data_IF_224415708018
#
_entry.id   IF_224415708018
#
_cell.length_a   1.000
_cell.length_b   1.000
_cell.length_c   1.000
_cell.angle_alpha   90.00
_cell.angle_beta   90.00
_cell.angle_gamma   90.00
#
_symmetry.space_group_name_H-M   'P 1'
#
loop_
_entity.id
_entity.type
_entity.pdbx_description
1 polymer ?
#
# COMPACT_ATOMS: atom_id res chain seq x y z
N UNK A 1 -17.60 -25.99 -54.08
CA UNK A 1 -17.20 -25.71 -52.52
C UNK A 1 -15.88 -25.94 -51.95
N UNK A 2 -15.30 -24.99 -52.07
CA UNK A 2 -14.26 -24.84 -51.09
C UNK A 2 -14.34 -24.63 -49.23
N UNK A 3 -14.06 -25.86 -48.96
CA UNK A 3 -14.17 -25.33 -47.13
C UNK A 3 -12.85 -25.02 -46.77
N UNK A 4 -12.89 -23.45 -46.42
CA UNK A 4 -11.94 -23.05 -45.73
C UNK A 4 -11.69 -22.80 -44.40
N UNK A 5 -11.40 -24.05 -44.08
CA UNK A 5 -10.56 -24.34 -42.14
C UNK A 5 -9.98 -23.46 -42.31
N UNK A 6 -10.11 -22.33 -41.23
CA UNK A 6 -9.82 -21.75 -40.02
C UNK A 6 -8.63 -21.70 -39.14
N UNK A 7 -7.34 -21.79 -39.54
CA UNK A 7 -6.49 -22.22 -38.39
C UNK A 7 -6.80 -21.66 -37.42
N UNK A 8 -6.80 -21.98 -36.45
CA UNK A 8 -6.61 -20.95 -35.56
C UNK A 8 -5.30 -20.10 -35.20
N UNK A 9 -5.80 -19.32 -34.87
CA UNK A 9 -4.38 -18.23 -34.55
C UNK A 9 -3.95 -18.65 -33.27
N UNK A 10 -2.33 -18.90 -33.63
CA UNK A 10 -1.43 -18.95 -32.28
C UNK A 10 -2.02 -17.76 -31.33
N UNK A 11 -1.71 -16.91 -31.39
CA UNK A 11 -1.90 -15.84 -30.56
C UNK A 11 -2.93 -15.78 -29.30
N UNK A 12 -4.20 -16.70 -30.23
CA UNK A 12 -5.34 -16.05 -29.05
C UNK A 12 -5.57 -17.53 -27.84
N UNK A 13 -4.33 -18.55 -27.64
CA UNK A 13 -4.38 -19.35 -26.66
C UNK A 13 -3.20 -18.61 -25.58
N UNK A 14 -2.17 -17.72 -26.35
CA UNK A 14 -0.85 -17.74 -25.34
C UNK A 14 -1.89 -16.12 -24.70
N UNK A 15 -2.80 -15.54 -24.89
CA UNK A 15 -3.29 -14.12 -23.96
C UNK A 15 -3.88 -14.88 -22.61
N UNK A 16 -4.86 -15.74 -22.79
CA UNK A 16 -5.48 -16.17 -21.40
C UNK A 16 -4.34 -17.26 -20.83
N UNK A 17 -3.96 -17.48 -21.12
CA UNK A 17 -2.53 -18.50 -20.73
C UNK A 17 -1.40 -17.26 -19.69
N UNK A 18 -1.29 -15.93 -20.43
CA UNK A 18 -0.60 -15.43 -19.62
C UNK A 18 -0.82 -14.61 -18.30
N UNK A 19 -2.42 -14.52 -18.82
CA UNK A 19 -3.62 -13.77 -17.76
C UNK A 19 -3.37 -14.65 -16.42
N UNK A 20 -3.48 -15.77 -16.56
CA UNK A 20 -3.79 -16.85 -15.28
C UNK A 20 -2.17 -17.24 -14.58
N UNK A 21 -1.15 -16.85 -15.45
CA UNK A 21 0.09 -16.97 -14.97
C UNK A 21 0.28 -15.84 -14.12
N UNK A 22 0.08 -14.45 -14.50
CA UNK A 22 -0.24 -13.32 -13.66
C UNK A 22 -0.76 -13.07 -12.59
N UNK A 23 -2.13 -13.97 -12.58
CA UNK A 23 -2.92 -14.14 -11.30
C UNK A 23 -2.59 -15.17 -11.05
N UNK A 24 -2.01 -15.99 -10.61
CA UNK A 24 -1.25 -17.46 -10.04
C UNK A 24 -0.32 -16.25 -8.67
N UNK A 25 0.53 -16.05 -9.60
CA UNK A 25 2.23 -15.16 -9.38
C UNK A 25 1.64 -14.02 -8.31
N UNK A 26 1.00 -13.50 -8.53
CA UNK A 26 0.05 -12.43 -7.39
C UNK A 26 -0.53 -12.75 -6.21
N UNK A 27 -1.53 -14.20 -6.39
CA UNK A 27 -2.22 -14.68 -5.35
C UNK A 27 -0.76 -15.67 -4.39
N UNK A 28 -0.07 -16.06 -5.11
CA UNK A 28 0.76 -17.03 -4.26
C UNK A 28 1.91 -15.79 -3.42
N UNK A 29 1.92 -14.41 -4.02
CA UNK A 29 2.87 -13.83 -3.37
C UNK A 29 1.96 -13.21 -2.25
N UNK A 30 0.95 -12.58 -2.08
CA UNK A 30 -0.30 -12.57 -1.30
C UNK A 30 -0.63 -13.57 0.18
N UNK A 31 -0.51 -14.34 -0.64
CA UNK A 31 -0.72 -15.81 0.86
C UNK A 31 0.67 -15.88 0.82
N UNK A 32 1.97 -15.44 1.15
CA UNK A 32 3.14 -15.83 1.32
C UNK A 32 3.48 -14.60 2.15
N UNK A 33 3.19 -13.43 1.87
CA UNK A 33 3.08 -12.66 2.84
C UNK A 33 2.00 -12.55 3.96
N UNK A 34 0.74 -12.80 3.49
CA UNK A 34 -0.12 -12.97 4.61
C UNK A 34 0.56 -14.51 5.84
N UNK A 35 1.13 -15.09 5.47
CA UNK A 35 1.28 -16.53 6.28
C UNK A 35 3.10 -16.01 7.10
N UNK A 36 3.49 -14.87 6.54
CA UNK A 36 4.95 -14.82 7.42
C UNK A 36 4.73 -13.84 8.41
N UNK A 37 3.30 -12.88 8.58
CA UNK A 37 3.04 -12.29 9.87
C UNK A 37 2.87 -12.97 11.39
N UNK A 38 3.30 -14.32 11.44
CA UNK A 38 2.88 -15.29 12.40
C UNK A 38 4.08 -14.82 13.03
N UNK A 39 4.58 -13.60 13.55
CA UNK A 39 5.76 -13.66 14.52
C UNK A 39 5.64 -14.79 15.79
N UNK A 40 6.20 -16.12 15.33
CA UNK A 40 6.33 -17.03 16.62
C UNK A 40 7.45 -15.94 17.63
N UNK A 41 6.95 -16.23 18.53
CA UNK A 41 7.60 -15.17 19.88
C UNK A 41 8.43 -16.48 20.06
N UNK A 42 9.26 -17.25 19.96
CA UNK A 42 10.29 -17.67 20.16
C UNK A 42 10.66 -17.62 21.58
N UNK A 43 10.43 -18.14 22.71
CA UNK A 43 10.89 -18.18 24.39
C UNK A 43 12.04 -18.74 24.20
N UNK A 44 13.02 -18.86 24.03
CA UNK A 44 13.88 -19.58 24.62
C UNK A 44 14.10 -19.45 25.56
N UNK A 45 13.51 -20.61 26.46
CA UNK A 45 14.03 -21.20 28.38
C UNK A 45 15.05 -21.89 27.99
N UNK A 46 16.44 -20.90 28.00
CA UNK A 46 17.47 -21.20 28.95
C UNK A 46 17.31 -21.99 30.33
N UNK A 47 16.97 -23.65 30.78
CA UNK A 47 16.75 -23.85 31.46
C UNK A 47 18.42 -24.34 31.40
N UNK A 48 19.46 -22.89 32.64
CA UNK A 48 20.39 -23.71 33.12
C UNK A 48 20.22 -23.92 34.59
N UNK A 49 20.28 -25.41 34.73
CA UNK A 49 20.56 -26.15 36.48
C UNK A 49 21.74 -25.51 36.72
N UNK A 50 22.17 -24.90 37.88
CA UNK A 50 22.81 -25.09 38.73
C UNK A 50 22.78 -24.27 40.21
N UNK A 51 22.91 -25.74 40.94
CA UNK A 51 22.97 -25.26 42.07
C UNK A 51 23.49 -24.51 43.08
N UNK A 52 23.13 -23.84 44.00
CA UNK A 52 24.36 -23.68 45.39
C UNK A 52 23.91 -22.30 45.69
N UNK A 53 23.11 -22.55 47.30
CA UNK A 53 23.10 -21.43 48.36
C UNK A 53 22.80 -20.06 48.62
N UNK A 54 21.69 -20.04 48.94
CA UNK A 54 20.95 -19.27 50.00
C UNK A 54 21.71 -17.98 50.48
N UNK A 55 21.53 -17.16 49.70
CA UNK A 55 21.45 -14.89 50.53
C UNK A 55 20.10 -15.09 50.06
N UNK A 56 19.81 -14.81 51.02
CA UNK A 56 18.59 -13.36 51.00
C UNK A 56 18.77 -12.01 50.91
N UNK A 57 19.20 -11.91 49.58
CA UNK A 57 18.79 -10.89 49.36
C UNK A 57 17.44 -10.16 48.41
N UNK A 58 16.70 -9.42 49.18
CA UNK A 58 15.14 -9.26 48.60
C UNK A 58 15.83 -8.27 47.68
N UNK A 59 15.97 -8.61 46.39
CA UNK A 59 16.05 -7.99 44.59
C UNK A 59 14.16 -7.58 44.59
N UNK A 60 14.21 -6.46 44.80
CA UNK A 60 13.14 -5.40 44.11
C UNK A 60 13.25 -5.77 42.87
N UNK A 61 12.36 -6.90 41.97
CA UNK A 61 12.69 -6.34 40.08
C UNK A 61 11.46 -6.20 40.39
N UNK A 62 12.03 -4.23 40.08
CA UNK A 62 10.59 -3.43 39.97
C UNK A 62 10.82 -4.29 37.99
N UNK A 63 9.63 -4.43 37.98
CA UNK A 63 9.20 -4.70 36.67
C UNK A 63 8.61 -3.11 35.68
N UNK A 64 9.56 -3.01 35.44
CA UNK A 64 9.04 -1.16 34.71
C UNK A 64 8.27 -1.94 33.46
N UNK A 65 7.31 -2.04 33.69
CA UNK A 65 5.78 -1.81 32.65
C UNK A 65 6.20 -0.52 31.60
N UNK A 66 6.90 -1.05 31.03
CA UNK A 66 7.35 0.63 29.87
C UNK A 66 5.93 0.48 28.91
N UNK A 67 4.79 1.29 29.24
CA UNK A 67 3.87 1.64 28.55
C UNK A 67 3.90 3.17 28.07
N UNK A 68 3.43 2.57 26.59
CA UNK A 68 4.07 4.02 25.55
C UNK A 68 3.21 5.08 25.96
N UNK A 69 3.48 5.93 25.70
CA UNK A 69 2.76 7.15 26.13
C UNK A 69 1.28 7.38 24.98
N UNK A 70 0.46 7.82 25.80
CA UNK A 70 -0.80 7.67 24.82
C UNK A 70 -0.83 8.59 23.41
N UNK A 71 -0.07 9.42 23.36
CA UNK A 71 0.01 10.32 22.13
C UNK A 71 0.93 9.88 21.09
N UNK A 72 1.87 8.82 21.67
CA UNK A 72 2.86 7.80 20.91
C UNK A 72 1.82 6.89 20.47
N UNK A 73 0.93 5.83 20.91
CA UNK A 73 -0.34 5.49 20.66
C UNK A 73 -1.18 5.83 19.86
N UNK A 74 -1.40 6.87 20.09
CA UNK A 74 -2.89 7.50 19.41
C UNK A 74 -2.01 7.83 17.67
N UNK A 75 -0.82 8.60 18.16
CA UNK A 75 -0.17 8.90 16.34
C UNK A 75 0.26 7.17 15.90
N UNK A 76 0.37 6.43 16.76
CA UNK A 76 0.71 5.00 15.37
C UNK A 76 -1.22 4.44 15.11
N UNK A 77 -2.07 4.66 15.77
CA UNK A 77 -3.45 4.52 15.16
C UNK A 77 -3.79 5.14 14.06
N UNK A 78 -3.29 6.66 14.32
CA UNK A 78 -3.37 7.24 13.14
C UNK A 78 -2.83 7.03 11.82
N UNK A 79 -1.55 7.23 11.71
CA UNK A 79 -0.54 6.42 10.89
C UNK A 79 -0.98 4.76 10.18
N UNK A 80 -1.65 3.79 11.10
CA UNK A 80 -2.27 2.99 10.93
C UNK A 80 -3.58 3.12 9.81
N UNK A 81 -4.59 4.00 10.27
CA UNK A 81 -5.53 4.46 9.01
C UNK A 81 -5.17 5.13 8.12
N UNK A 82 -3.98 5.82 7.69
CA UNK A 82 -3.69 6.76 7.05
C UNK A 82 -3.04 5.86 5.57
N UNK A 83 -2.48 4.33 6.25
CA UNK A 83 -1.86 2.81 5.30
C UNK A 83 -3.37 2.06 4.80
N UNK A 84 -4.18 1.91 5.43
CA UNK A 84 -5.83 1.48 4.90
C UNK A 84 -6.26 2.55 4.09
N UNK A 85 -6.45 3.79 4.22
CA UNK A 85 -6.68 4.70 3.66
C UNK A 85 -6.18 5.06 2.19
N UNK A 86 -4.64 5.11 2.13
CA UNK A 86 -3.66 4.54 0.82
C UNK A 86 -3.99 3.24 0.18
N UNK A 87 -4.08 2.40 0.90
CA UNK A 87 -4.49 0.99 0.15
C UNK A 87 -5.45 1.24 -0.62
N UNK A 88 -6.46 1.67 0.03
CA UNK A 88 -8.54 1.63 -1.08
C UNK A 88 -8.04 2.84 -1.78
N UNK A 89 -7.62 4.09 -1.78
CA UNK A 89 -7.05 4.72 -2.79
C UNK A 89 -6.24 4.00 -4.34
N UNK A 90 -5.28 3.57 -3.81
CA UNK A 90 -4.97 3.00 -4.45
C UNK A 90 -5.27 1.69 -5.97
N UNK A 91 -6.10 0.67 -4.82
CA UNK A 91 -7.32 -0.04 -5.59
C UNK A 91 -8.09 0.20 -6.05
N UNK A 92 -9.10 1.35 -6.11
CA UNK A 92 -9.97 2.22 -6.86
C UNK A 92 -9.24 2.98 -7.89
N UNK A 93 -7.89 3.44 -7.59
CA UNK A 93 -7.32 3.71 -9.02
C UNK A 93 -7.19 2.36 -10.03
N UNK A 94 -6.54 1.30 -9.72
CA UNK A 94 -5.92 0.66 -10.23
C UNK A 94 -7.70 -0.22 -10.91
N UNK A 95 -8.45 -0.09 -10.07
CA UNK A 95 -9.64 -0.75 -11.24
C UNK A 95 -10.43 -0.22 -11.38
N UNK A 96 -10.28 1.32 -12.03
CA UNK A 96 -10.82 2.76 -12.94
C UNK A 96 -9.73 2.46 -13.72
N UNK A 97 -8.60 2.49 -13.46
CA UNK A 97 -7.81 2.08 -14.78
C UNK A 97 -8.13 1.43 -16.00
N UNK A 98 -8.32 -0.13 -15.08
CA UNK A 98 -8.48 -1.32 -15.84
C UNK A 98 -10.00 -1.21 -16.41
N UNK A 99 -11.04 -0.88 -15.45
CA UNK A 99 -12.07 -0.32 -16.72
C UNK A 99 -11.81 0.05 -17.65
N UNK A 100 -11.07 1.13 -18.09
CA UNK A 100 -11.05 2.03 -18.65
C UNK A 100 -10.69 1.37 -20.19
N UNK A 101 -9.43 0.66 -19.74
CA UNK A 101 -8.53 -0.32 -20.69
C UNK A 101 -9.54 -1.49 -21.25
N UNK A 102 -9.96 -2.29 -20.82
CA UNK A 102 -10.72 -3.24 -20.93
C UNK A 102 -12.48 -2.61 -21.33
N UNK A 103 -12.57 -1.28 -21.67
CA UNK A 103 -13.84 -0.52 -22.38
C UNK A 103 -14.85 -0.51 -21.47
N UNK A 104 -14.69 -1.57 -20.15
CA UNK A 104 -16.11 -1.18 -19.69
C UNK A 104 -17.18 -0.12 -19.00
N UNK A 105 -16.15 0.90 -19.22
CA UNK A 105 -17.03 2.02 -19.03
C UNK A 105 -16.19 2.83 -20.03
N UNK A 106 -17.73 4.14 -20.11
CA UNK A 106 -17.72 4.98 -21.17
C UNK A 106 -16.59 5.85 -20.49
N UNK A 107 -16.40 7.33 -21.56
CA UNK A 107 -15.39 7.75 -21.40
C UNK A 107 -15.71 8.92 -20.52
N UNK A 108 -17.44 9.36 -20.23
CA UNK A 108 -17.88 10.28 -19.37
C UNK A 108 -17.68 9.59 -18.04
N UNK A 109 -17.55 8.35 -17.73
CA UNK A 109 -17.89 7.22 -16.49
C UNK A 109 -16.30 7.73 -15.86
N UNK A 110 -15.61 7.22 -16.67
CA UNK A 110 -14.18 7.43 -16.57
C UNK A 110 -13.66 8.83 -16.23
N UNK A 111 -13.65 9.68 -17.15
CA UNK A 111 -13.49 11.04 -16.64
C UNK A 111 -14.17 11.31 -15.33
N UNK A 112 -15.47 11.05 -14.68
CA UNK A 112 -16.11 11.26 -13.36
C UNK A 112 -15.36 10.21 -12.59
N UNK A 113 -14.90 9.05 -12.62
CA UNK A 113 -14.46 8.23 -11.23
C UNK A 113 -12.90 8.82 -10.95
N UNK A 114 -12.25 9.61 -12.18
CA UNK A 114 -10.61 9.95 -12.31
C UNK A 114 -11.00 11.63 -11.19
N UNK A 115 -11.70 12.06 -11.91
CA UNK A 115 -11.45 12.99 -11.17
C UNK A 115 -11.87 13.64 -9.54
N UNK A 116 -12.76 11.96 -8.86
CA UNK A 116 -12.90 12.21 -7.79
C UNK A 116 -11.66 11.49 -7.18
N UNK A 117 -10.90 10.62 -7.76
CA UNK A 117 -9.86 10.44 -7.24
C UNK A 117 -8.79 11.52 -6.90
N UNK A 118 -8.93 12.62 -7.47
CA UNK A 118 -8.38 13.96 -6.89
C UNK A 118 -8.90 14.64 -6.16
N UNK A 119 -10.12 14.82 -5.37
CA UNK A 119 -10.70 14.76 -4.43
C UNK A 119 -10.41 13.79 -3.24
N UNK A 120 -10.52 12.73 -3.22
CA UNK A 120 -10.07 11.33 -2.36
C UNK A 120 -8.14 11.79 -2.01
N UNK A 121 -7.36 11.95 -3.07
CA UNK A 121 -6.45 12.66 -2.80
C UNK A 121 -5.95 13.78 -2.30
N UNK A 122 -7.31 14.83 -2.24
CA UNK A 122 -6.96 16.19 -1.83
C UNK A 122 -7.09 15.58 0.06
N UNK A 123 -8.39 14.93 0.09
CA UNK A 123 -8.86 14.63 1.79
C UNK A 123 -7.85 13.93 2.21
N UNK A 124 -6.70 13.21 1.64
CA UNK A 124 -5.92 12.22 2.09
C UNK A 124 -5.34 12.73 2.70
N UNK A 125 -4.20 14.35 1.57
CA UNK A 125 -2.91 15.22 2.02
C UNK A 125 -3.62 15.73 3.55
N UNK A 126 -5.08 16.14 3.33
CA UNK A 126 -5.43 16.96 4.51
C UNK A 126 -5.01 15.90 5.76
N UNK A 127 -5.71 14.48 5.65
CA UNK A 127 -5.74 13.62 6.84
C UNK A 127 -4.15 13.13 7.01
N UNK A 128 -3.41 12.98 6.05
CA UNK A 128 -1.81 12.82 6.63
C UNK A 128 -1.21 14.03 7.36
N UNK A 129 -1.09 15.46 6.87
CA UNK A 129 -0.90 16.82 7.19
C UNK A 129 -1.49 16.93 8.70
N UNK A 130 -2.39 16.42 9.35
CA UNK A 130 -3.01 17.34 10.26
C UNK A 130 -3.86 16.07 10.75
N UNK A 131 -3.96 15.60 12.26
CA UNK A 131 -2.67 15.84 13.16
C UNK A 131 -1.27 15.22 13.07
N UNK A 132 -0.21 16.06 13.00
CA UNK A 132 1.16 15.56 13.00
C UNK A 132 1.58 14.37 14.33
N UNK A 133 2.59 14.65 14.58
CA UNK A 133 3.50 13.58 15.63
C UNK A 133 3.39 14.55 16.47
N UNK A 134 3.76 13.76 17.59
CA UNK A 134 4.15 14.50 18.85
C UNK A 134 5.67 15.12 18.64
N UNK A 135 6.05 16.50 19.07
CA UNK A 135 7.26 17.13 18.63
C UNK A 135 8.06 16.52 19.65
N UNK A 136 7.79 15.93 20.52
CA UNK A 136 8.84 15.37 21.52
C UNK A 136 9.97 14.14 20.42
N UNK A 137 9.28 13.57 19.74
CA UNK A 137 10.17 12.34 18.86
C UNK A 137 9.95 13.04 17.65
N UNK A 138 11.52 13.79 17.69
CA UNK A 138 11.92 13.98 16.53
C UNK A 138 12.22 13.04 15.11
N UNK A 139 12.35 11.86 15.61
CA UNK A 139 12.21 10.67 14.78
C UNK A 139 11.18 10.59 13.62
N UNK A 140 9.98 10.75 14.44
CA UNK A 140 8.85 10.60 14.06
C UNK A 140 8.30 12.08 13.02
N UNK A 141 8.41 12.93 13.84
CA UNK A 141 8.62 14.13 12.81
C UNK A 141 9.13 14.37 11.54
N UNK A 142 10.74 13.76 11.59
CA UNK A 142 11.20 13.14 10.38
C UNK A 142 10.96 12.75 9.73
N UNK A 143 10.05 11.54 10.00
CA UNK A 143 9.82 10.64 8.85
C UNK A 143 8.45 10.72 8.71
N UNK A 144 7.11 11.35 9.59
CA UNK A 144 6.09 11.75 8.90
C UNK A 144 6.29 13.36 7.46
N UNK A 145 7.20 14.14 8.20
CA UNK A 145 7.46 15.08 6.71
C UNK A 145 8.00 14.01 5.56
N UNK A 146 8.62 12.95 5.46
CA UNK A 146 8.51 12.40 4.45
C UNK A 146 7.42 11.34 3.90
N UNK A 147 6.51 11.50 4.64
CA UNK A 147 5.09 10.90 4.29
C UNK A 147 4.19 11.80 3.92
N UNK A 148 4.47 13.30 4.10
CA UNK A 148 3.66 14.56 3.78
C UNK A 148 4.32 15.01 2.16
N UNK A 149 5.67 14.44 2.05
CA UNK A 149 6.03 14.49 0.99
C UNK A 149 5.66 13.82 0.05
N UNK A 150 5.03 11.99 0.46
CA UNK A 150 4.39 11.37 -0.37
C UNK A 150 3.11 11.33 -0.85
N UNK A 151 2.51 11.89 -0.18
CA UNK A 151 1.18 11.89 -0.09
C UNK A 151 0.71 13.21 -1.19
N UNK A 152 1.78 14.58 -1.50
CA UNK A 152 1.66 15.47 -1.90
C UNK A 152 1.97 14.50 -3.59
N UNK A 153 3.17 13.80 -3.69
CA UNK A 153 2.95 13.05 -5.03
C UNK A 153 2.04 12.43 -5.80
N UNK A 154 1.38 11.91 -4.81
CA UNK A 154 0.16 10.52 -4.69
C UNK A 154 -0.94 11.45 -5.67
N UNK A 155 -1.37 13.07 -4.76
CA UNK A 155 -2.39 13.85 -5.17
C UNK A 155 -1.97 14.17 -6.80
N UNK A 156 -0.59 14.72 -6.79
CA UNK A 156 -0.08 15.16 -8.08
C UNK A 156 -0.21 14.40 -9.61
N UNK A 157 -0.08 12.83 -8.96
CA UNK A 157 0.06 11.78 -10.11
C UNK A 157 -1.41 11.44 -10.30
N UNK A 158 -2.58 11.46 -9.55
CA UNK A 158 -4.01 12.02 -9.41
C UNK A 158 -4.36 13.03 -10.67
N UNK A 159 -4.20 14.09 -10.54
CA UNK A 159 -4.35 15.05 -11.35
C UNK A 159 -3.70 14.23 -12.68
N UNK A 160 -2.33 14.02 -13.20
CA UNK A 160 -1.97 13.48 -14.39
C UNK A 160 -2.73 12.46 -14.89
N UNK A 161 -2.79 11.29 -13.64
CA UNK A 161 -3.65 10.68 -14.40
C UNK A 161 -5.03 11.05 -14.89
N UNK A 162 -5.93 11.62 -14.20
CA UNK A 162 -7.41 12.87 -15.53
C UNK A 162 -6.54 13.32 -16.72
N UNK A 163 -5.54 13.75 -16.73
CA UNK A 163 -4.95 14.47 -17.95
C UNK A 163 -4.24 13.46 -18.89
N UNK A 164 -3.65 12.42 -18.52
CA UNK A 164 -3.34 11.34 -19.31
C UNK A 164 -4.36 10.82 -19.64
N UNK A 165 -5.88 10.91 -19.15
CA UNK A 165 -7.29 10.49 -19.96
C UNK A 165 -7.57 10.98 -20.64
N UNK A 166 -7.49 12.41 -20.55
CA UNK A 166 -7.86 13.05 -21.47
C UNK A 166 -7.07 13.54 -22.64
N UNK A 167 -6.24 13.17 -22.52
CA UNK A 167 -4.81 13.56 -23.54
C UNK A 167 -5.58 12.74 -25.12
N UNK A 168 -5.05 13.09 -26.48
CA UNK A 168 -4.85 12.95 -27.63
C UNK A 168 -3.85 11.76 -27.67
N UNK A 169 -2.69 11.41 -26.53
CA UNK A 169 -1.84 10.51 -27.07
C UNK A 169 -2.69 8.94 -26.76
N UNK A 170 -1.48 8.11 -27.33
CA UNK A 170 -2.45 6.61 -26.87
C UNK A 170 -2.07 6.00 -25.85
N UNK A 171 -2.53 7.39 -24.86
CA UNK A 171 -2.15 6.61 -23.52
C UNK A 171 -0.92 6.57 -22.70
N UNK A 172 -0.01 7.12 -23.24
CA UNK A 172 1.69 7.25 -22.75
C UNK A 172 1.54 7.97 -21.47
N UNK A 173 0.71 8.66 -22.20
CA UNK A 173 1.24 10.29 -20.53
C UNK A 173 0.21 9.53 -19.15
N UNK A 174 -1.11 8.92 -19.23
CA UNK A 174 -1.72 8.29 -18.30
C UNK A 174 -0.90 6.34 -17.65
N UNK A 175 -0.14 6.02 -18.80
CA UNK A 175 0.48 5.09 -18.51
C UNK A 175 1.44 5.69 -16.81
N UNK A 176 2.32 6.34 -17.56
CA UNK A 176 3.60 6.96 -16.93
C UNK A 176 2.95 7.60 -15.35
N UNK A 177 1.69 7.67 -15.30
CA UNK A 177 1.46 8.78 -14.43
C UNK A 177 0.94 7.69 -13.50
N UNK A 178 0.36 6.77 -13.67
CA UNK A 178 0.08 5.11 -13.12
C UNK A 178 0.99 4.79 -12.54
N UNK A 179 2.26 4.58 -13.47
CA UNK A 179 3.80 3.95 -12.70
C UNK A 179 3.86 4.82 -11.52
N UNK A 180 4.21 6.31 -11.71
CA UNK A 180 4.20 7.43 -10.91
C UNK A 180 3.31 7.23 -9.49
N UNK A 181 2.27 7.20 -9.94
CA UNK A 181 1.13 6.75 -8.55
C UNK A 181 1.42 5.61 -7.86
N UNK A 182 1.77 4.12 -8.23
CA UNK A 182 2.12 2.88 -7.67
C UNK A 182 3.34 3.00 -7.28
N UNK A 183 4.23 3.93 -7.61
CA UNK A 183 5.60 3.79 -7.19
C UNK A 183 5.25 4.80 -5.56
N UNK A 184 5.00 5.91 -5.69
CA UNK A 184 4.55 6.55 -4.58
C UNK A 184 3.96 6.06 -3.56
N UNK A 185 2.59 5.58 -3.98
CA UNK A 185 2.31 4.66 -3.07
C UNK A 185 2.53 3.57 -2.86
N UNK A 186 3.27 2.76 -3.24
CA UNK A 186 4.40 1.38 -2.15
C UNK A 186 5.34 1.80 -1.57
N UNK A 187 5.82 3.86 -1.68
CA UNK A 187 6.88 4.38 -0.94
C UNK A 187 5.89 4.55 0.75
N UNK A 188 5.36 4.89 0.27
CA UNK A 188 3.90 5.51 1.19
C UNK A 188 3.87 4.36 2.64
N UNK A 189 3.69 3.67 2.01
CA UNK A 189 2.85 2.17 2.90
C UNK A 189 4.03 0.99 3.63
N UNK A 190 5.55 1.58 2.58
CA UNK A 190 6.31 1.13 3.31
C UNK A 190 7.23 1.63 4.07
N UNK A 191 7.04 3.27 4.26
CA UNK A 191 7.68 4.36 5.39
C UNK A 191 6.70 3.92 6.54
N UNK A 192 5.52 3.39 6.43
CA UNK A 192 4.66 3.16 7.64
C UNK A 192 5.27 1.87 8.53
N UNK A 193 5.59 0.76 7.72
CA UNK A 193 6.10 -0.48 8.19
C UNK A 193 7.11 -0.53 8.63
#
# INVERSE_FOLDING_TARGET
>A
MQNFESDPKPGRLILPLVLIGMIATTYTFINRVATNNNLEIVTEVTTVESTIEEVVEETTTSTTSTTLPENYVAYLEEITAEKIQATELGKKVLEANQNWDDKTVTYQEAKQEFAAFIEDAEEFVVTVTDPGPPNEYANLVTSHEELKTLVNLIAADTVELLAGLESSDKGEQRAAALDSFNKNLDQFIKRIE
#
